data_IF_806624307014
#
_entry.id   IF_806624307014
#
_cell.length_a   1.000
_cell.length_b   1.000
_cell.length_c   1.000
_cell.angle_alpha   90.00
_cell.angle_beta   90.00
_cell.angle_gamma   90.00
#
_symmetry.space_group_name_H-M   'P 1'
#
loop_
_entity.id
_entity.type
_entity.pdbx_description
1 polymer ?
#
# COMPACT_ATOMS: atom_id res chain seq x y z
N UNK A 1 -1.21 -13.30 -15.68
CA UNK A 1 -2.38 -12.84 -14.68
C UNK A 1 -1.60 -11.09 -14.55
N UNK A 2 -2.62 -10.30 -14.32
CA UNK A 2 -2.13 -9.31 -13.23
C UNK A 2 -2.11 -9.80 -11.81
N UNK A 3 -1.14 -9.60 -10.90
CA UNK A 3 -1.65 -9.65 -9.40
C UNK A 3 -2.27 -8.09 -8.84
N UNK A 4 -2.93 -8.85 -7.87
CA UNK A 4 -3.58 -7.02 -7.42
C UNK A 4 -3.20 -6.91 -6.26
N UNK A 5 -2.71 -5.16 -6.78
CA UNK A 5 -2.13 -5.08 -5.73
C UNK A 5 -2.83 -4.08 -4.97
N UNK A 6 -3.14 -4.11 -3.50
CA UNK A 6 -3.03 -2.54 -2.57
C UNK A 6 -2.25 -2.08 -1.83
N UNK A 7 -2.44 -0.90 -1.78
CA UNK A 7 -1.25 0.26 -1.31
C UNK A 7 -1.58 0.70 -0.20
N UNK A 8 -0.83 0.52 0.96
CA UNK A 8 -1.19 1.16 2.47
C UNK A 8 -0.15 2.95 2.03
N UNK A 9 -0.36 3.90 2.55
CA UNK A 9 0.14 5.00 2.28
C UNK A 9 -0.52 5.99 3.79
N UNK A 10 0.41 7.08 4.01
CA UNK A 10 0.20 8.02 5.01
C UNK A 10 -0.22 9.47 4.41
N UNK A 11 0.63 9.75 3.90
CA UNK A 11 0.92 10.84 2.93
C UNK A 11 1.04 11.56 1.59
N UNK A 12 2.02 11.77 1.14
CA UNK A 12 1.54 12.51 -0.25
C UNK A 12 1.59 11.44 -1.42
N UNK A 13 1.84 10.09 -0.88
CA UNK A 13 1.25 9.08 -2.03
C UNK A 13 2.51 9.27 -3.11
N UNK A 14 4.00 10.06 -3.21
CA UNK A 14 4.82 10.27 -4.32
C UNK A 14 5.58 8.21 -4.50
N UNK A 15 5.60 7.49 -3.75
CA UNK A 15 6.01 5.79 -3.60
C UNK A 15 4.49 4.81 -4.10
N UNK A 16 3.26 5.40 -3.89
CA UNK A 16 2.31 5.14 -4.42
C UNK A 16 2.12 5.52 -5.99
N UNK A 17 2.35 6.43 -6.14
CA UNK A 17 2.77 6.71 -7.93
C UNK A 17 3.51 6.64 -8.77
N UNK A 18 4.89 6.13 -7.94
CA UNK A 18 5.54 5.61 -8.43
C UNK A 18 4.70 3.67 -8.83
N UNK A 19 4.42 3.37 -8.13
CA UNK A 19 4.34 1.97 -7.92
C UNK A 19 2.86 2.05 -9.11
N UNK A 20 2.07 3.17 -9.27
CA UNK A 20 0.85 3.34 -10.13
C UNK A 20 1.17 3.36 -11.47
N UNK A 21 2.55 3.92 -11.64
CA UNK A 21 2.93 4.18 -13.18
C UNK A 21 3.62 2.94 -13.81
N UNK A 22 4.62 2.23 -12.28
CA UNK A 22 4.91 0.88 -13.14
C UNK A 22 4.19 -0.29 -13.41
N UNK A 23 2.74 -0.04 -12.88
CA UNK A 23 1.79 -1.07 -13.01
C UNK A 23 0.93 -0.62 -14.47
N UNK A 24 1.19 0.46 -14.86
CA UNK A 24 0.30 0.88 -15.78
C UNK A 24 1.60 1.06 -17.36
N UNK A 25 2.85 0.98 -17.01
CA UNK A 25 3.85 0.93 -17.92
C UNK A 25 4.05 -0.32 -18.29
N UNK A 26 3.55 -1.64 -17.90
CA UNK A 26 3.83 -2.85 -17.46
C UNK A 26 5.13 -3.15 -16.85
N UNK A 27 5.78 -2.52 -16.21
CA UNK A 27 7.15 -2.61 -15.65
C UNK A 27 6.80 -3.48 -14.06
N UNK A 28 5.89 -3.52 -13.73
CA UNK A 28 5.21 -4.40 -12.73
C UNK A 28 4.03 -4.88 -13.34
N UNK A 29 4.04 -6.28 -13.25
CA UNK A 29 2.81 -7.35 -13.78
C UNK A 29 1.69 -7.32 -12.76
N UNK A 30 1.19 -5.96 -12.61
CA UNK A 30 -0.12 -6.00 -11.59
C UNK A 30 -0.81 -4.92 -11.82
N UNK A 31 -2.04 -4.57 -10.91
CA UNK A 31 -2.68 -3.42 -10.95
C UNK A 31 -3.25 -3.02 -9.89
N UNK A 32 -3.08 -2.09 -9.69
CA UNK A 32 -3.54 -1.14 -8.24
C UNK A 32 -4.52 -1.47 -8.18
N UNK A 33 -5.04 -2.18 -6.86
CA UNK A 33 -6.61 -2.08 -6.76
C UNK A 33 -7.39 -1.36 -5.86
N UNK A 34 -6.77 -0.85 -5.06
CA UNK A 34 -6.85 0.09 -3.90
C UNK A 34 -6.01 0.71 -3.14
N UNK A 35 -6.44 1.55 -2.35
CA UNK A 35 -5.31 2.26 -1.44
C UNK A 35 -5.90 2.58 0.20
N UNK A 36 -5.35 2.10 0.92
CA UNK A 36 -5.55 2.45 2.42
C UNK A 36 -4.85 3.25 2.75
N UNK A 37 -5.65 4.43 3.35
CA UNK A 37 -4.24 5.16 4.18
C UNK A 37 -5.29 5.86 5.41
N UNK A 38 -4.35 6.16 6.46
CA UNK A 38 -4.66 6.69 7.57
C UNK A 38 -4.79 8.20 8.06
N UNK A 39 -5.55 8.74 7.01
CA UNK A 39 -5.52 9.72 7.42
C UNK A 39 -6.09 10.86 6.33
N UNK A 40 -7.36 11.38 6.33
CA UNK A 40 -8.71 11.86 5.30
C UNK A 40 -8.01 12.89 4.69
N UNK A 41 -6.56 13.29 5.21
CA UNK A 41 -6.44 14.66 4.52
C UNK A 41 -5.33 14.57 3.57
N UNK A 42 -4.61 12.92 3.26
CA UNK A 42 -3.55 13.11 3.06
C UNK A 42 -3.25 12.89 1.63
N UNK A 43 -2.54 13.58 0.91
CA UNK A 43 -2.52 14.20 -0.45
C UNK A 43 -2.98 12.51 -1.48
N UNK A 44 -2.67 11.55 -1.11
CA UNK A 44 -2.39 10.18 -1.52
C UNK A 44 -3.71 9.67 -2.55
N UNK A 45 -4.64 10.18 -1.50
CA UNK A 45 -6.25 10.02 -2.07
C UNK A 45 -6.61 11.18 -3.10
N UNK A 46 -6.16 12.41 -3.07
CA UNK A 46 -6.07 13.06 -4.33
C UNK A 46 -5.66 11.96 -5.34
N UNK A 47 -4.37 11.67 -5.21
CA UNK A 47 -3.99 10.68 -6.65
C UNK A 47 -4.99 9.32 -6.94
N UNK A 48 -5.03 8.71 -6.09
CA UNK A 48 -6.12 7.85 -6.19
C UNK A 48 -7.53 7.87 -6.85
N UNK A 49 -8.19 9.22 -6.47
CA UNK A 49 -8.96 9.70 -7.47
C UNK A 49 -8.87 9.76 -8.73
N UNK A 50 -7.52 10.42 -9.42
CA UNK A 50 -7.15 10.82 -10.49
C UNK A 50 -7.09 9.38 -11.28
N UNK A 51 -6.06 8.67 -10.97
CA UNK A 51 -6.12 6.82 -11.26
C UNK A 51 -7.26 5.89 -10.94
N UNK A 52 -8.52 6.82 -10.26
CA UNK A 52 -9.57 5.90 -10.59
C UNK A 52 -9.76 4.98 -9.64
N UNK A 53 -8.53 4.78 -8.90
CA UNK A 53 -8.68 3.46 -7.45
C UNK A 53 -9.10 4.05 -6.25
N UNK A 54 -10.25 3.14 -5.82
CA UNK A 54 -10.54 3.03 -5.01
C UNK A 54 -9.86 3.73 -3.31
N UNK A 55 -10.24 4.14 -2.74
CA UNK A 55 -9.38 4.50 -1.92
C UNK A 55 -10.51 4.27 -0.32
N UNK A 56 -9.90 3.75 0.80
CA UNK A 56 -10.31 3.93 2.04
C UNK A 56 -9.16 4.27 2.89
N UNK A 57 -10.32 5.37 3.94
CA UNK A 57 -9.49 5.84 5.16
C UNK A 57 -9.70 5.28 6.61
N UNK A 58 -9.26 5.00 6.96
CA UNK A 58 -9.36 4.57 8.47
C UNK A 58 -8.31 5.34 9.39
N UNK A 59 -8.60 5.81 10.36
CA UNK A 59 -7.97 6.85 11.24
C UNK A 59 -7.63 6.54 12.69
N UNK A 60 -6.65 5.83 13.15
CA UNK A 60 -6.61 5.79 14.60
C UNK A 60 -7.96 6.47 15.80
N UNK A 61 -7.89 7.77 15.37
CA UNK A 61 -8.55 8.61 16.35
C UNK A 61 -10.45 7.98 16.10
N UNK A 62 -10.36 7.53 14.93
CA UNK A 62 -11.78 6.87 15.01
C UNK A 62 -11.94 5.80 15.86
N UNK A 63 -11.01 5.02 15.90
CA UNK A 63 -11.03 3.47 16.59
C UNK A 63 -11.16 3.26 18.19
N UNK A 64 -11.55 2.47 18.42
CA UNK A 64 -11.61 2.34 20.21
C UNK A 64 -10.24 2.20 20.86
N UNK A 65 -9.36 1.46 19.94
CA UNK A 65 -8.32 1.33 20.44
C UNK A 65 -7.11 1.00 19.39
N UNK A 66 -6.15 0.51 19.88
CA UNK A 66 -5.01 -0.55 18.57
C UNK A 66 -6.02 -1.43 18.06
N UNK A 67 -6.25 -2.70 19.11
CA UNK A 67 -7.03 -3.63 18.23
C UNK A 67 -8.04 -3.27 17.58
N UNK A 68 -8.90 -2.48 17.78
CA UNK A 68 -10.02 -2.20 17.01
C UNK A 68 -9.50 -1.19 15.66
N UNK A 69 -8.47 -0.66 15.29
CA UNK A 69 -7.77 -0.17 14.25
C UNK A 69 -7.77 -1.27 13.17
N UNK A 70 -6.51 -2.45 14.33
CA UNK A 70 -6.24 -3.31 13.62
C UNK A 70 -7.30 -4.00 12.55
N UNK A 71 -8.19 -4.49 13.16
CA UNK A 71 -9.20 -5.06 13.08
C UNK A 71 -10.04 -4.50 11.41
N UNK A 72 -10.61 -3.43 11.57
CA UNK A 72 -11.00 -2.40 10.45
C UNK A 72 -10.16 -2.30 9.23
N UNK A 73 -8.49 -2.26 9.67
CA UNK A 73 -7.35 -2.69 8.55
C UNK A 73 -7.56 -3.76 7.67
N UNK A 74 -7.98 -5.07 8.85
CA UNK A 74 -7.90 -6.23 7.98
C UNK A 74 -9.34 -6.77 7.46
N UNK A 75 -10.27 -6.14 7.76
CA UNK A 75 -11.57 -6.36 6.94
C UNK A 75 -11.32 -5.52 5.53
N UNK A 76 -10.80 -3.60 5.91
CA UNK A 76 -10.99 -3.50 4.58
C UNK A 76 -9.96 -3.98 3.63
N UNK A 77 -8.67 -4.51 3.70
CA UNK A 77 -7.55 -5.13 2.76
C UNK A 77 -8.38 -6.39 2.74
N UNK A 78 -8.68 -7.09 3.14
CA UNK A 78 -9.95 -8.34 2.67
C UNK A 78 -10.59 -7.96 1.52
N UNK A 79 -11.08 -6.86 1.72
CA UNK A 79 -12.49 -6.62 0.52
C UNK A 79 -11.97 -6.15 -0.73
N UNK A 80 -10.84 -5.68 -0.55
CA UNK A 80 -9.99 -5.56 -1.82
C UNK A 80 -9.26 -6.87 -2.33
N UNK A 81 -9.07 -8.36 -2.09
CA UNK A 81 -8.89 -9.25 -2.10
C UNK A 81 -7.66 -9.09 -3.07
N UNK A 82 -6.73 -8.72 -2.47
CA UNK A 82 -5.35 -8.53 -2.70
C UNK A 82 -4.16 -9.20 -3.01
N UNK A 83 -3.56 -9.72 -4.32
CA UNK A 83 -2.48 -10.59 -4.09
C UNK A 83 -1.18 -10.37 -3.31
N UNK A 84 -1.33 -9.07 -3.19
CA UNK A 84 0.05 -8.32 -2.51
C UNK A 84 -0.19 -6.98 -1.64
N UNK A 85 0.47 -6.95 -1.04
CA UNK A 85 0.06 -5.33 -0.32
C UNK A 85 1.65 -4.68 -0.04
N UNK A 86 1.20 -3.27 -0.39
CA UNK A 86 2.35 -2.67 -0.64
C UNK A 86 2.48 -1.73 0.37
N UNK A 87 3.37 -1.23 1.42
CA UNK A 87 3.71 -0.03 1.88
C UNK A 87 4.36 1.13 1.93
N UNK A 88 3.55 2.08 0.90
CA UNK A 88 4.29 2.99 0.65
C UNK A 88 4.45 3.75 0.92
N UNK A 89 5.50 4.29 2.59
CA UNK A 89 5.07 5.29 3.55
C UNK A 89 3.92 5.37 4.07
N UNK A 90 3.56 3.83 4.98
CA UNK A 90 2.88 3.78 5.76
C UNK A 90 3.58 3.81 6.68
N UNK A 91 2.92 5.13 7.93
CA UNK A 91 3.50 5.47 8.61
C UNK A 91 3.09 4.51 10.02
N UNK A 92 2.49 4.09 9.99
CA UNK A 92 1.69 2.83 11.18
C UNK A 92 2.20 0.88 11.16
N UNK A 93 2.89 0.81 12.37
CA UNK A 93 2.94 -0.49 12.33
C UNK A 93 1.71 -1.43 12.02
N UNK A 94 2.20 -2.48 11.14
CA UNK A 94 0.97 -3.18 10.62
C UNK A 94 0.76 -4.38 12.08
N UNK A 95 -0.59 -4.75 12.51
CA UNK A 95 -1.16 -5.10 13.64
C UNK A 95 -0.86 -7.07 12.91
N UNK A 96 -0.29 -8.05 14.17
CA UNK A 96 -0.58 -9.55 13.67
C UNK A 96 -1.55 -10.18 12.92
N UNK A 97 -2.64 -9.31 12.70
CA UNK A 97 -3.61 -10.10 12.36
C UNK A 97 -3.80 -9.79 10.92
N UNK A 98 -2.96 -8.91 10.37
CA UNK A 98 -3.31 -8.56 8.86
C UNK A 98 -1.61 -9.06 8.82
N UNK A 99 -0.61 -9.02 9.33
CA UNK A 99 0.45 -9.78 8.94
C UNK A 99 0.11 -11.34 8.62
N UNK A 100 -0.39 -12.15 9.41
CA UNK A 100 -1.00 -13.33 9.50
C UNK A 100 -1.96 -13.30 8.22
N UNK A 101 -2.82 -12.78 8.14
CA UNK A 101 -3.99 -13.02 6.91
C UNK A 101 -2.91 -13.11 5.48
N UNK A 102 -1.97 -12.07 5.19
CA UNK A 102 -1.28 -12.33 4.27
C UNK A 102 0.24 -12.07 4.16
N UNK A 103 0.55 -13.21 4.98
CA UNK A 103 1.64 -14.13 5.21
C UNK A 103 2.79 -13.85 3.81
N UNK A 104 3.74 -13.69 3.70
CA UNK A 104 4.54 -13.75 2.50
C UNK A 104 3.79 -12.64 1.43
N UNK A 105 2.82 -11.83 1.40
CA UNK A 105 2.61 -11.04 0.68
C UNK A 105 2.50 -9.33 1.10
N UNK A 106 3.33 -9.05 1.99
CA UNK A 106 3.43 -7.31 2.17
C UNK A 106 4.67 -6.78 1.79
N UNK A 107 4.63 -5.97 0.90
CA UNK A 107 5.98 -5.72 0.94
C UNK A 107 6.64 -4.54 1.54
N UNK A 108 7.63 -3.96 1.97
CA UNK A 108 7.84 -2.40 2.40
C UNK A 108 8.51 -1.79 1.36
N UNK A 109 8.02 -0.88 0.54
CA UNK A 109 8.47 -0.15 -0.18
C UNK A 109 9.61 1.05 0.23
N UNK A 110 10.38 1.62 -0.40
CA UNK A 110 11.40 2.90 -0.27
C UNK A 110 11.16 3.43 -2.07
N UNK A 111 11.44 4.63 -1.87
CA UNK A 111 11.58 4.84 -3.10
C UNK A 111 12.70 4.50 -4.03
N UNK A 112 13.84 4.27 -3.41
CA UNK A 112 14.64 3.55 -4.01
C UNK A 112 14.70 2.24 -4.74
N UNK A 113 13.58 1.57 -3.95
CA UNK A 113 13.22 -0.46 -4.90
C UNK A 113 12.47 -0.12 -6.06
N UNK A 114 11.82 0.89 -6.24
CA UNK A 114 11.08 1.15 -7.49
C UNK A 114 11.73 0.82 -8.52
N UNK A 115 11.31 -0.23 -9.73
CA UNK A 115 11.73 -0.44 -10.93
C UNK A 115 12.42 1.27 -11.87
N UNK A 116 11.66 1.91 -11.35
CA UNK A 116 12.18 3.15 -12.27
C UNK A 116 13.03 4.17 -11.71
N UNK A 117 13.49 3.56 -10.55
CA UNK A 117 14.94 4.01 -10.06
C UNK A 117 16.09 3.38 -10.61
N UNK A 118 17.26 3.31 -10.96
CA UNK A 118 18.49 2.51 -10.75
C UNK A 118 19.07 2.19 -10.03
N UNK A 119 19.12 1.59 -9.40
CA UNK A 119 20.44 1.50 -8.23
C UNK A 119 19.24 -0.04 -7.35
N UNK A 120 18.11 -0.39 -8.46
CA UNK A 120 17.04 -1.27 -7.95
C UNK A 120 17.81 -2.46 -7.45
N UNK A 121 18.80 -3.01 -8.10
CA UNK A 121 19.76 -4.43 -7.62
C UNK A 121 20.56 -3.87 -6.31
N UNK A 122 20.86 -3.46 -6.15
CA UNK A 122 21.26 -2.89 -4.94
C UNK A 122 20.33 -2.20 -3.67
N UNK A 123 19.44 -1.83 -4.03
CA UNK A 123 17.87 -2.15 -3.12
C UNK A 123 17.36 -3.22 -2.60
N UNK A 124 17.61 -3.98 -3.74
CA UNK A 124 16.89 -5.47 -3.48
C UNK A 124 17.93 -6.22 -2.49
N UNK A 125 19.28 -5.75 -1.91
CA UNK A 125 20.27 -6.16 -1.22
C UNK A 125 19.33 -5.50 0.18
N UNK A 126 19.51 -4.55 0.17
CA UNK A 126 18.69 -3.37 1.28
C UNK A 126 17.72 -3.81 1.78
N UNK A 127 16.74 -5.31 1.11
CA UNK A 127 15.29 -5.09 1.31
C UNK A 127 16.02 -6.57 2.19
N UNK A 128 16.62 -7.55 2.04
CA UNK A 128 16.86 -8.69 2.73
C UNK A 128 17.74 -8.57 4.01
#
# INVERSE_FOLDING_TARGET
MNKRILIFASGRGSNAEALHEAAVDGTIKGRIVGVICDHHDAPVLQRAERWKVPATVIEMKTCRDKADYNEKILEAAKSYAPDLICLAGYMRICGENLIKAFENRIINIHPALLPSFRGLHAQRQAME
#
